data_IF_288629417592
#
_entry.id   IF_288629417592
#
_cell.length_a   1.000
_cell.length_b   1.000
_cell.length_c   1.000
_cell.angle_alpha   90.00
_cell.angle_beta   90.00
_cell.angle_gamma   90.00
#
_symmetry.space_group_name_H-M   'P 1'
#
loop_
_entity.id
_entity.type
_entity.pdbx_description
1 polymer ?
#
# COMPACT_ATOMS: atom_id res chain seq x y z
N UNK A 1 8.08 -60.50 -8.69
CA UNK A 1 8.54 -59.46 -9.03
C UNK A 1 7.61 -58.17 -9.25
N UNK A 2 7.97 -57.80 -8.39
CA UNK A 2 7.52 -56.67 -7.61
C UNK A 2 7.74 -55.36 -8.52
N UNK A 3 6.78 -54.36 -9.36
CA UNK A 3 7.05 -53.29 -10.39
C UNK A 3 6.63 -52.14 -9.02
N UNK A 4 7.78 -51.67 -8.75
CA UNK A 4 7.84 -50.31 -7.96
C UNK A 4 7.74 -49.52 -8.98
N UNK A 5 6.20 -48.66 -8.70
CA UNK A 5 5.79 -47.66 -9.52
C UNK A 5 6.87 -46.13 -9.21
N UNK A 6 7.42 -45.55 -9.30
CA UNK A 6 7.93 -44.59 -9.03
C UNK A 6 6.99 -43.46 -9.62
N UNK A 7 6.25 -43.27 -8.74
CA UNK A 7 5.45 -41.72 -9.31
C UNK A 7 6.58 -40.47 -8.51
N UNK A 8 7.17 -40.09 -9.88
CA UNK A 8 7.74 -38.92 -10.29
C UNK A 8 7.00 -37.95 -9.53
N UNK A 9 7.19 -37.02 -8.35
CA UNK A 9 6.62 -36.15 -7.72
C UNK A 9 6.99 -34.86 -8.97
N UNK A 10 6.25 -34.73 -10.29
CA UNK A 10 6.38 -32.82 -10.49
C UNK A 10 7.00 -32.15 -9.94
N UNK A 11 8.23 -31.65 -9.01
CA UNK A 11 8.19 -30.41 -8.91
C UNK A 11 7.77 -29.98 -9.65
N UNK A 12 6.43 -28.52 -9.29
CA UNK A 12 5.58 -27.55 -9.74
C UNK A 12 5.99 -27.06 -10.24
N UNK A 13 6.50 -26.47 -11.25
CA UNK A 13 7.68 -25.04 -11.54
C UNK A 13 6.89 -23.86 -10.94
N UNK A 14 7.36 -22.80 -9.97
CA UNK A 14 7.17 -21.75 -9.33
C UNK A 14 6.49 -20.93 -10.78
N UNK A 15 5.27 -20.49 -9.99
CA UNK A 15 4.59 -19.95 -11.01
C UNK A 15 4.79 -17.90 -11.40
N UNK A 16 4.53 -17.76 -12.72
CA UNK A 16 5.40 -16.70 -13.53
C UNK A 16 4.75 -15.35 -12.41
N UNK A 17 5.20 -14.63 -12.34
CA UNK A 17 4.75 -12.94 -12.08
C UNK A 17 3.07 -13.11 -12.94
N UNK A 18 3.25 -13.39 -13.95
CA UNK A 18 1.64 -12.92 -14.40
C UNK A 18 0.79 -13.88 -13.94
N UNK A 19 1.12 -14.99 -14.37
CA UNK A 19 0.31 -16.08 -13.53
C UNK A 19 -0.49 -15.69 -12.09
N UNK A 20 1.06 -15.14 -11.40
CA UNK A 20 0.79 -14.66 -9.59
C UNK A 20 -0.73 -13.53 -9.91
N UNK A 21 -0.12 -12.62 -10.49
CA UNK A 21 -0.89 -11.21 -10.75
C UNK A 21 -2.75 -11.91 -10.99
N UNK A 22 -2.62 -12.38 -12.16
CA UNK A 22 -3.39 -12.50 -12.23
C UNK A 22 -4.70 -13.90 -11.28
N UNK A 23 -3.96 -15.03 -10.86
CA UNK A 23 -4.43 -15.15 -9.43
C UNK A 23 -5.12 -14.48 -8.41
N UNK A 24 -4.12 -13.53 -8.22
CA UNK A 24 -4.53 -12.29 -7.13
C UNK A 24 -5.86 -11.64 -7.58
N UNK A 25 -5.83 -11.45 -8.30
CA UNK A 25 -6.81 -10.54 -9.05
C UNK A 25 -7.94 -10.87 -9.43
N UNK A 26 -7.70 -12.05 -9.26
CA UNK A 26 -9.34 -12.95 -9.43
C UNK A 26 -10.01 -12.95 -8.01
N UNK A 27 -8.72 -13.55 -7.43
CA UNK A 27 -9.14 -13.54 -5.44
C UNK A 27 -9.83 -11.99 -4.95
N UNK A 28 -9.33 -11.28 -5.73
CA UNK A 28 -9.61 -9.75 -5.46
C UNK A 28 -11.66 -9.11 -5.59
N UNK A 29 -11.59 -9.86 -7.06
CA UNK A 29 -12.51 -9.90 -7.35
C UNK A 29 -13.46 -10.55 -6.76
N UNK A 30 -13.49 -11.80 -6.68
CA UNK A 30 -13.92 -12.79 -6.25
C UNK A 30 -14.61 -11.91 -4.31
N UNK A 31 -13.47 -11.31 -4.09
CA UNK A 31 -13.27 -10.66 -2.37
C UNK A 31 -14.90 -9.60 -2.37
N UNK A 32 -14.68 -8.72 -3.54
CA UNK A 32 -15.17 -7.62 -3.84
C UNK A 32 -16.52 -7.81 -4.06
N UNK A 33 -16.91 -8.81 -5.21
CA UNK A 33 -18.29 -8.99 -5.48
C UNK A 33 -18.77 -10.30 -4.44
N UNK A 34 -18.12 -11.14 -3.26
CA UNK A 34 -18.74 -11.00 -2.18
C UNK A 34 -19.07 -10.31 -0.82
N UNK A 35 -18.99 -9.35 -1.44
CA UNK A 35 -18.85 -8.06 -0.03
C UNK A 35 -19.96 -7.27 -0.78
N UNK A 36 -20.46 -7.31 -2.01
CA UNK A 36 -21.39 -6.78 -3.25
C UNK A 36 -21.22 -5.24 -3.36
N UNK A 37 -19.46 -4.84 -3.61
CA UNK A 37 -18.76 -4.34 -4.23
C UNK A 37 -18.29 -4.39 -5.79
N UNK A 38 -18.05 -3.38 -6.37
CA UNK A 38 -17.22 -3.35 -7.99
C UNK A 38 -15.86 -3.74 -8.08
N UNK A 39 -15.46 -4.83 -8.00
CA UNK A 39 -13.94 -5.20 -8.49
C UNK A 39 -12.99 -4.12 -8.81
N UNK A 40 -13.35 -3.29 -9.79
CA UNK A 40 -12.93 -2.45 -10.17
C UNK A 40 -12.63 -0.88 -9.14
N UNK A 41 -12.94 -0.92 -7.96
CA UNK A 41 -12.96 0.16 -7.40
C UNK A 41 -11.85 -0.15 -6.22
N UNK A 42 -11.16 -1.52 -6.24
CA UNK A 42 -9.72 -2.53 -4.97
C UNK A 42 -8.83 -2.24 -6.33
N UNK A 43 -7.56 -1.53 -5.93
CA UNK A 43 -6.51 -1.16 -6.65
C UNK A 43 -5.76 -2.21 -6.09
N UNK A 44 -5.07 -3.13 -7.46
CA UNK A 44 -3.71 -3.69 -6.59
C UNK A 44 -2.64 -2.75 -6.47
N UNK A 45 -1.97 -3.06 -5.06
CA UNK A 45 -0.70 -2.43 -5.21
C UNK A 45 0.58 -3.29 -5.07
N UNK A 46 1.68 -3.36 -5.73
CA UNK A 46 2.48 -4.24 -6.21
C UNK A 46 3.69 -4.17 -4.99
N UNK A 47 3.97 -4.94 -4.35
CA UNK A 47 4.87 -3.78 -2.76
C UNK A 47 6.45 -4.72 -3.42
N UNK A 48 7.28 -3.69 -4.26
CA UNK A 48 8.16 -3.96 -5.18
C UNK A 48 9.52 -4.48 -4.59
N UNK A 49 9.08 -3.98 -3.48
CA UNK A 49 10.58 -3.92 -1.86
C UNK A 49 11.34 -5.21 -2.66
N UNK A 50 13.26 -5.20 -2.41
CA UNK A 50 13.68 -6.00 -3.18
C UNK A 50 13.61 -6.85 -4.41
N UNK A 51 12.45 -6.22 -5.00
CA UNK A 51 12.71 -7.34 -6.65
C UNK A 51 13.82 -5.89 -7.19
N UNK A 52 13.91 -6.83 -8.40
CA UNK A 52 14.77 -5.89 -9.21
C UNK A 52 14.11 -4.82 -10.97
N UNK A 53 14.39 -4.03 -11.67
CA UNK A 53 13.66 -3.44 -11.89
C UNK A 53 12.75 -4.23 -13.22
N UNK A 54 13.47 -5.22 -13.61
CA UNK A 54 13.04 -6.40 -14.50
C UNK A 54 11.51 -6.90 -13.88
N UNK A 55 11.60 -7.68 -12.65
CA UNK A 55 10.53 -7.86 -11.62
C UNK A 55 9.00 -6.93 -11.84
N UNK A 56 9.76 -5.78 -11.61
CA UNK A 56 8.95 -4.65 -11.35
C UNK A 56 7.84 -4.42 -12.96
N UNK A 57 9.12 -4.39 -14.01
CA UNK A 57 8.28 -4.32 -15.57
C UNK A 57 7.00 -5.24 -15.76
N UNK A 58 7.69 -6.98 -15.50
CA UNK A 58 6.78 -7.68 -15.67
C UNK A 58 5.53 -7.83 -14.87
N UNK A 59 5.43 -7.06 -13.62
CA UNK A 59 4.43 -6.61 -13.11
C UNK A 59 3.54 -6.33 -13.52
N UNK A 60 4.25 -4.65 -13.91
CA UNK A 60 3.10 -3.99 -14.51
C UNK A 60 2.51 -4.53 -15.73
N UNK A 61 3.29 -5.35 -16.50
CA UNK A 61 3.20 -5.33 -17.39
C UNK A 61 1.81 -6.45 -17.82
N UNK A 62 1.45 -7.24 -16.09
CA UNK A 62 0.99 -8.35 -15.91
C UNK A 62 -0.18 -7.75 -15.05
N UNK A 63 -0.41 -6.31 -15.12
CA UNK A 63 -2.04 -5.59 -14.81
C UNK A 63 -1.61 -5.38 -13.42
N UNK A 64 -0.86 -5.18 -12.44
CA UNK A 64 -0.90 -4.49 -11.55
C UNK A 64 -1.50 -2.78 -11.75
N UNK A 65 -2.28 -2.07 -10.84
CA UNK A 65 -2.87 -1.04 -11.18
C UNK A 65 -1.54 0.11 -10.51
N UNK A 66 -0.67 -0.28 -9.59
CA UNK A 66 0.67 0.67 -9.35
C UNK A 66 2.03 -0.20 -8.67
N UNK A 67 2.67 0.45 -8.35
CA UNK A 67 3.97 0.05 -7.73
C UNK A 67 4.13 0.84 -6.12
N UNK A 68 4.30 -0.06 -5.06
CA UNK A 68 4.66 0.23 -3.53
C UNK A 68 6.38 0.37 -3.26
N UNK A 69 7.16 1.06 -2.87
CA UNK A 69 8.09 0.82 -2.52
C UNK A 69 8.52 1.20 -1.27
N UNK A 70 9.42 0.65 -0.39
CA UNK A 70 9.63 0.61 1.04
C UNK A 70 10.59 1.55 1.46
N UNK A 71 11.96 2.21 0.47
CA UNK A 71 13.07 1.91 0.50
C UNK A 71 13.08 3.03 -0.87
N UNK A 72 13.93 4.42 0.00
CA UNK A 72 14.83 4.92 -0.49
C UNK A 72 15.52 5.01 -1.97
N UNK A 73 16.16 4.19 -1.21
CA UNK A 73 17.33 3.71 -2.32
C UNK A 73 16.87 2.73 -3.49
N UNK A 74 16.21 1.98 -3.14
CA UNK A 74 15.96 0.63 -3.95
C UNK A 74 14.72 1.74 -5.07
N UNK A 75 14.11 2.62 -4.79
CA UNK A 75 13.15 3.83 -5.30
C UNK A 75 14.36 4.56 -6.81
N UNK A 76 15.20 5.13 -6.20
CA UNK A 76 15.98 5.80 -6.90
C UNK A 76 16.61 4.97 -7.58
N UNK A 77 17.11 3.69 -7.57
CA UNK A 77 17.64 3.35 -8.58
C UNK A 77 16.77 2.40 -9.65
N UNK A 78 15.73 2.16 -9.23
CA UNK A 78 14.52 1.52 -10.23
C UNK A 78 14.36 2.56 -10.90
N UNK A 79 14.23 3.97 -10.35
CA UNK A 79 13.52 4.61 -11.41
C UNK A 79 14.50 5.54 -13.03
N UNK A 80 15.81 5.19 -11.93
CA UNK A 80 17.08 5.63 -13.29
C UNK A 80 16.91 4.00 -14.23
N UNK A 81 16.29 3.10 -13.81
CA UNK A 81 16.51 2.12 -14.62
C UNK A 81 14.79 1.89 -15.34
N UNK A 82 14.13 3.04 -15.09
CA UNK A 82 12.59 2.94 -15.62
C UNK A 82 11.96 1.92 -15.41
N UNK A 83 11.92 1.66 -14.08
CA UNK A 83 11.05 0.25 -13.56
C UNK A 83 9.41 0.53 -13.95
N UNK A 84 9.00 1.61 -13.43
CA UNK A 84 7.86 1.93 -12.87
C UNK A 84 7.35 2.78 -14.70
N UNK A 85 7.77 2.77 -15.77
CA UNK A 85 7.17 2.79 -17.11
C UNK A 85 5.92 2.31 -16.97
N UNK A 86 4.68 3.17 -17.04
CA UNK A 86 3.24 2.45 -16.79
C UNK A 86 2.71 2.34 -15.98
N UNK A 87 3.15 2.72 -14.55
CA UNK A 87 2.03 2.67 -13.74
C UNK A 87 3.10 3.40 -12.91
N UNK A 88 1.91 3.76 -11.88
CA UNK A 88 2.13 4.78 -10.88
C UNK A 88 2.65 4.30 -9.55
N UNK A 89 3.73 5.20 -8.93
CA UNK A 89 4.86 4.62 -7.73
C UNK A 89 4.03 5.69 -6.37
N UNK A 90 3.86 4.83 -5.24
CA UNK A 90 3.32 5.19 -4.57
C UNK A 90 4.44 4.52 -3.21
N UNK A 91 5.17 5.91 -2.20
CA UNK A 91 6.09 5.64 -1.15
C UNK A 91 5.31 4.60 0.15
N UNK A 92 5.61 3.49 0.47
CA UNK A 92 4.43 2.66 1.18
C UNK A 92 5.45 2.46 2.73
N UNK A 93 6.63 2.83 2.50
CA UNK A 93 7.65 2.43 3.78
C UNK A 93 7.75 3.51 4.69
N UNK A 94 8.29 3.19 5.68
CA UNK A 94 8.53 4.05 6.61
C UNK A 94 9.88 5.22 5.77
N UNK A 95 9.44 6.50 5.87
CA UNK A 95 9.58 7.60 5.44
C UNK A 95 10.44 8.80 6.47
N UNK A 96 11.88 8.54 6.15
CA UNK A 96 12.74 9.72 7.47
C UNK A 96 12.84 11.19 6.76
N UNK A 97 12.97 11.68 7.89
CA UNK A 97 12.87 12.56 7.51
C UNK A 97 13.81 13.90 6.81
N UNK A 98 14.70 13.16 6.82
CA UNK A 98 16.71 13.49 6.07
C UNK A 98 16.20 12.99 4.85
N UNK A 99 15.37 12.20 4.41
CA UNK A 99 15.31 11.57 3.30
C UNK A 99 13.85 12.34 2.25
N UNK A 100 12.97 12.74 2.77
CA UNK A 100 12.17 13.74 2.50
C UNK A 100 12.18 13.98 0.69
N UNK A 101 13.27 14.73 0.58
CA UNK A 101 13.70 15.58 -0.98
C UNK A 101 13.94 14.80 -1.41
N UNK A 102 14.39 13.02 -1.36
CA UNK A 102 14.49 12.17 -2.62
C UNK A 102 13.18 11.12 -2.57
N UNK A 103 11.85 12.13 -2.37
CA UNK A 103 11.00 11.07 -2.68
C UNK A 103 9.64 12.12 -3.62
N UNK A 104 9.51 13.06 -2.40
CA UNK A 104 8.53 14.24 -2.65
C UNK A 104 8.61 14.63 -4.45
N UNK A 105 7.89 14.75 -5.06
CA UNK A 105 8.02 14.49 -6.45
C UNK A 105 8.63 13.86 -6.83
N UNK A 106 8.73 12.61 -6.46
CA UNK A 106 9.51 11.37 -7.37
C UNK A 106 8.02 9.67 -7.48
N UNK A 107 7.10 10.24 -6.17
CA UNK A 107 6.17 9.35 -6.54
C UNK A 107 4.40 9.92 -6.38
N UNK A 108 3.48 9.36 -6.79
CA UNK A 108 2.66 10.04 -7.06
C UNK A 108 2.11 10.26 -5.18
N UNK A 109 1.85 8.95 -4.84
CA UNK A 109 1.46 9.65 -3.19
C UNK A 109 2.69 8.98 -2.25
N UNK A 110 2.67 9.55 -1.58
CA UNK A 110 3.49 8.85 0.03
C UNK A 110 2.53 8.67 0.87
N UNK A 111 2.48 7.20 1.31
CA UNK A 111 1.39 6.47 2.08
C UNK A 111 1.84 6.42 3.28
N UNK A 112 3.09 6.37 3.56
CA UNK A 112 3.33 6.77 5.22
C UNK A 112 3.77 7.62 5.90
N UNK A 113 2.66 8.80 5.64
CA UNK A 113 2.66 9.86 6.88
C UNK A 113 1.91 9.51 8.15
N UNK A 114 3.49 9.19 9.24
CA UNK A 114 3.19 8.61 10.15
C UNK A 114 2.91 9.87 11.76
N UNK A 115 3.50 11.07 11.08
CA UNK A 115 3.55 12.10 11.82
C UNK A 115 3.69 13.79 11.53
N UNK A 116 3.56 14.77 12.78
CA UNK A 116 3.48 15.63 12.31
C UNK A 116 4.61 16.38 11.60
N UNK A 117 5.54 16.17 12.08
CA UNK A 117 6.93 16.59 11.84
C UNK A 117 7.37 15.54 10.18
N UNK A 118 6.54 14.75 10.15
CA UNK A 118 7.33 14.20 8.64
C UNK A 118 5.94 14.73 7.93
N UNK A 119 4.67 15.42 8.12
CA UNK A 119 4.05 16.37 7.26
C UNK A 119 4.61 17.45 6.87
N UNK A 120 4.99 18.46 7.82
CA UNK A 120 5.70 19.59 7.82
C UNK A 120 6.82 19.08 6.60
N UNK A 121 7.52 18.57 7.08
CA UNK A 121 8.90 18.32 6.01
C UNK A 121 8.42 17.98 4.61
N UNK A 122 7.47 17.32 4.20
CA UNK A 122 7.22 16.90 3.20
C UNK A 122 6.35 18.03 2.55
N UNK A 123 5.35 18.97 2.88
CA UNK A 123 4.92 19.99 2.98
C UNK A 123 5.97 21.54 2.19
N UNK A 124 6.81 21.53 3.50
CA UNK A 124 7.88 22.45 3.14
C UNK A 124 9.01 22.43 2.03
N UNK A 125 8.93 20.62 1.54
CA UNK A 125 9.84 20.38 0.46
C UNK A 125 8.91 20.32 -0.68
N UNK A 126 7.95 19.95 -0.70
CA UNK A 126 7.07 20.52 -1.82
C UNK A 126 6.80 22.07 -1.76
N UNK A 127 6.32 22.40 -1.19
CA UNK A 127 6.89 24.13 -1.23
C UNK A 127 7.95 24.44 -1.92
N UNK A 128 9.08 24.27 -2.08
CA UNK A 128 10.53 23.93 -2.93
C UNK A 128 10.54 23.94 -3.89
N UNK A 129 9.70 23.13 -4.77
CA UNK A 129 9.71 22.71 -5.57
C UNK A 129 8.01 22.84 -6.71
N UNK A 130 7.30 23.73 -5.68
CA UNK A 130 6.26 24.45 -6.51
C UNK A 130 5.28 23.62 -7.03
N UNK A 131 5.03 21.89 -6.10
CA UNK A 131 4.48 21.31 -6.28
C UNK A 131 3.32 21.16 -4.86
N UNK A 132 2.27 20.27 -5.47
CA UNK A 132 1.11 19.66 -4.18
C UNK A 132 1.39 18.03 -4.14
N UNK A 133 1.76 17.86 -2.85
CA UNK A 133 2.25 15.99 -3.14
C UNK A 133 1.10 15.54 -2.22
N UNK A 134 0.63 14.69 -3.07
CA UNK A 134 -0.76 13.52 -2.58
C UNK A 134 0.01 12.71 -1.29
N UNK A 135 -0.65 12.80 -0.49
CA UNK A 135 -0.30 11.98 0.53
C UNK A 135 -1.47 10.83 1.61
N UNK A 136 -1.03 10.08 1.96
CA UNK A 136 -2.30 9.16 2.71
C UNK A 136 -1.44 9.21 4.57
N UNK A 137 -2.12 9.96 5.23
CA UNK A 137 -1.99 9.95 6.52
C UNK A 137 -2.02 8.27 7.39
N UNK A 138 -0.79 7.75 7.76
CA UNK A 138 -0.32 6.40 8.51
C UNK A 138 -1.06 6.34 9.69
N UNK A 139 -1.95 5.12 9.64
CA UNK A 139 -2.62 4.88 11.31
C UNK A 139 -2.32 3.99 12.10
N UNK A 140 -2.01 4.26 12.86
CA UNK A 140 -1.74 2.86 14.36
C UNK A 140 -2.79 2.67 15.15
N UNK A 141 -3.63 2.30 14.14
CA UNK A 141 -5.04 1.39 14.85
C UNK A 141 -4.95 0.46 15.74
N UNK A 142 -3.79 -0.74 15.69
CA UNK A 142 -3.51 -1.36 17.00
C UNK A 142 -3.38 -0.73 18.26
N UNK A 143 -2.72 0.45 18.00
CA UNK A 143 -1.98 1.17 19.25
C UNK A 143 -0.18 0.45 19.82
N UNK A 144 -0.11 -0.37 19.06
CA UNK A 144 1.18 -0.93 19.08
C UNK A 144 2.16 0.28 19.52
N UNK A 145 3.32 0.31 20.88
CA UNK A 145 4.10 1.43 20.19
C UNK A 145 5.62 1.34 19.71
N UNK A 146 5.55 -0.27 19.35
CA UNK A 146 6.60 -0.48 18.35
C UNK A 146 6.26 -0.24 16.61
N UNK A 147 5.15 0.43 16.44
CA UNK A 147 4.95 0.62 14.92
C UNK A 147 4.47 1.92 15.10
N UNK A 148 4.76 2.45 13.60
CA UNK A 148 4.49 3.82 13.13
C UNK A 148 2.92 4.42 13.01
N UNK A 149 2.95 5.69 13.06
CA UNK A 149 1.62 6.27 12.49
C UNK A 149 0.76 6.83 13.91
N UNK A 150 0.14 7.82 13.10
CA UNK A 150 -0.67 8.64 14.01
C UNK A 150 -2.02 7.45 14.73
N UNK A 151 -2.25 7.60 16.33
CA UNK A 151 -3.47 7.26 16.88
C UNK A 151 -4.90 7.69 15.95
N UNK A 152 -5.56 6.61 15.98
CA UNK A 152 -6.63 7.06 15.61
C UNK A 152 -7.95 8.42 16.07
N UNK A 153 -7.51 8.35 17.14
CA UNK A 153 -7.20 10.01 18.02
C UNK A 153 -7.05 11.48 17.89
N UNK A 154 -6.03 11.45 17.41
CA UNK A 154 -4.89 12.23 16.76
C UNK A 154 -5.09 13.09 15.54
N UNK A 155 -6.05 11.66 14.43
CA UNK A 155 -6.36 12.28 13.18
C UNK A 155 -7.23 13.54 12.61
N UNK A 156 -8.53 13.22 13.48
CA UNK A 156 -9.04 14.21 13.41
C UNK A 156 -8.80 15.89 14.02
N UNK A 157 -8.22 15.69 15.35
CA UNK A 157 -7.04 17.29 15.18
C UNK A 157 -6.39 17.58 14.30
N UNK A 158 -5.46 16.64 14.03
CA UNK A 158 -4.82 16.75 12.70
C UNK A 158 -5.34 17.29 11.31
N UNK A 159 -6.61 16.28 10.70
CA UNK A 159 -7.08 17.16 9.81
C UNK A 159 -7.55 18.58 9.99
N UNK A 160 -8.28 18.97 11.02
CA UNK A 160 -8.74 20.40 11.82
C UNK A 160 -7.65 21.38 10.98
N UNK A 161 -6.69 21.26 11.24
CA UNK A 161 -5.38 22.08 10.51
C UNK A 161 -4.88 21.79 9.53
N UNK A 162 -5.66 20.51 8.70
CA UNK A 162 -4.54 20.32 7.46
C UNK A 162 -4.49 21.81 6.93
N UNK A 163 -5.38 22.45 6.31
CA UNK A 163 -5.88 23.71 5.63
C UNK A 163 -4.13 24.78 5.71
N UNK A 164 -3.48 24.38 7.23
CA UNK A 164 -2.60 24.99 6.87
C UNK A 164 -1.05 24.65 5.65
N UNK A 165 -1.12 23.59 5.53
CA UNK A 165 -0.27 22.46 4.63
C UNK A 165 -0.72 22.92 3.36
N UNK A 166 -0.13 23.95 1.91
CA UNK A 166 -0.63 24.14 1.06
C UNK A 166 -0.12 23.29 0.31
N UNK A 167 0.51 22.51 0.38
CA UNK A 167 1.69 21.45 -0.61
C UNK A 167 1.59 20.03 -0.19
N UNK A 168 0.66 20.10 0.11
CA UNK A 168 -0.26 18.66 0.79
C UNK A 168 -1.47 18.42 0.11
N UNK A 169 -2.27 17.53 -0.43
CA UNK A 169 -3.35 16.74 -0.36
C UNK A 169 -3.53 15.08 0.08
N UNK A 170 -4.27 15.16 0.96
CA UNK A 170 -4.92 13.85 1.48
C UNK A 170 -5.63 13.21 0.85
N UNK A 171 -5.30 12.09 0.46
CA UNK A 171 -6.17 11.58 -0.40
C UNK A 171 -7.04 9.91 0.19
N UNK A 172 -6.50 10.44 1.65
CA UNK A 172 -7.25 8.88 1.84
C UNK A 172 -6.25 8.42 3.42
N UNK A 173 -6.37 7.30 3.73
CA UNK A 173 -6.05 6.63 4.98
C UNK A 173 -4.93 5.29 4.50
N UNK A 174 -3.62 4.72 5.37
CA UNK A 174 -3.41 3.77 5.22
C UNK A 174 -3.01 3.38 6.54
N UNK A 175 -3.56 2.02 6.99
CA UNK A 175 -3.00 0.94 7.90
C UNK A 175 -2.49 -0.16 7.77
N UNK A 176 -1.62 -0.46 8.55
CA UNK A 176 -0.78 -1.81 8.64
C UNK A 176 -1.48 -2.53 10.35
N UNK A 177 -2.44 -3.52 10.24
CA UNK A 177 -2.81 -4.25 11.77
C UNK A 177 -2.14 -4.91 12.39
N UNK A 178 -2.07 -4.88 13.40
CA UNK A 178 -1.13 -6.40 14.34
C UNK A 178 -1.33 -7.64 13.63
N UNK A 179 0.09 -8.20 13.60
CA UNK A 179 0.08 -9.30 12.98
C UNK A 179 -1.31 -10.30 13.58
N UNK A 180 -1.83 -10.69 12.82
CA UNK A 180 -2.99 -11.75 13.21
C UNK A 180 -3.08 -12.70 13.24
N UNK A 181 -3.38 -13.88 13.86
CA UNK A 181 -3.41 -15.26 13.81
C UNK A 181 -4.20 -16.29 13.53
N UNK A 182 -5.21 -15.37 13.42
CA UNK A 182 -6.68 -15.76 13.28
C UNK A 182 -7.56 -15.12 11.78
N UNK A 183 -7.76 -15.57 10.73
CA UNK A 183 -9.16 -15.11 9.99
C UNK A 183 -10.28 -14.57 10.57
N UNK A 184 -9.67 -13.24 10.45
CA UNK A 184 -11.10 -12.43 10.76
C UNK A 184 -10.68 -11.56 11.94
N UNK A 185 -9.51 -11.50 12.85
CA UNK A 185 -9.13 -10.69 13.81
C UNK A 185 -8.96 -9.30 13.33
N UNK A 186 -8.57 -8.79 12.07
CA UNK A 186 -8.39 -7.97 11.76
C UNK A 186 -9.85 -6.56 11.49
N UNK A 187 -10.86 -7.41 11.58
CA UNK A 187 -11.64 -6.60 10.58
C UNK A 187 -12.49 -5.85 11.69
N UNK A 188 -11.73 -5.85 13.18
CA UNK A 188 -12.61 -4.49 13.98
C UNK A 188 -11.74 -3.63 13.57
N UNK A 189 -10.42 -3.76 13.12
CA UNK A 189 -9.51 -2.82 12.76
C UNK A 189 -9.59 -1.76 11.57
N UNK A 190 -10.31 -2.85 10.55
CA UNK A 190 -10.48 -1.91 9.42
C UNK A 190 -12.03 -1.56 9.31
N UNK A 191 -12.73 -1.88 10.32
CA UNK A 191 -13.84 -1.04 10.75
C UNK A 191 -13.47 -0.01 11.23
N UNK A 192 -12.84 0.09 11.89
CA UNK A 192 -11.92 1.42 12.89
C UNK A 192 -11.69 2.78 11.93
N UNK A 193 -11.14 2.01 10.49
CA UNK A 193 -10.34 3.06 9.78
C UNK A 193 -11.32 3.10 8.51
N UNK A 194 -12.66 2.58 8.32
CA UNK A 194 -13.53 2.70 7.01
C UNK A 194 -14.29 4.18 7.82
N UNK A 195 -14.91 3.70 9.31
CA UNK A 195 -15.72 4.90 10.37
C UNK A 195 -14.86 6.03 10.14
N UNK A 196 -13.53 6.06 10.66
CA UNK A 196 -12.53 7.33 10.09
C UNK A 196 -12.93 8.01 9.38
N UNK A 197 -12.66 7.01 8.31
CA UNK A 197 -12.77 7.70 6.68
C UNK A 197 -14.19 8.91 6.38
N UNK A 198 -15.37 7.90 6.82
CA UNK A 198 -16.83 8.62 6.76
C UNK A 198 -16.67 10.11 7.41
N UNK A 199 -16.35 9.95 8.82
CA UNK A 199 -15.94 11.18 9.71
C UNK A 199 -15.26 11.64 9.24
N UNK A 200 -14.10 11.90 8.29
CA UNK A 200 -13.55 13.14 7.90
C UNK A 200 -14.07 13.36 6.62
N UNK A 201 -14.55 12.50 5.94
CA UNK A 201 -15.12 12.84 4.86
C UNK A 201 -16.55 13.99 4.84
N UNK A 202 -16.85 13.75 6.34
CA UNK A 202 -18.31 14.60 6.71
C UNK A 202 -17.88 15.81 6.88
N UNK A 203 -16.39 16.34 6.96
CA UNK A 203 -16.35 17.57 7.77
C UNK A 203 -16.05 18.30 6.48
N UNK A 204 -15.71 18.30 5.15
CA UNK A 204 -15.26 18.80 3.88
C UNK A 204 -14.58 19.84 3.87
N UNK A 205 -13.38 19.28 3.92
CA UNK A 205 -12.16 20.56 3.90
C UNK A 205 -11.41 20.24 2.63
N UNK A 206 -11.43 21.40 2.43
CA UNK A 206 -10.91 21.57 0.78
C UNK A 206 -9.54 20.59 -0.07
N UNK A 207 -8.12 20.51 0.60
CA UNK A 207 -7.30 19.89 0.39
C UNK A 207 -7.22 18.49 1.02
N UNK A 208 -8.54 17.71 1.31
CA UNK A 208 -8.74 16.46 1.60
C UNK A 208 -9.54 15.55 0.82
N UNK A 209 -9.46 14.68 0.49
CA UNK A 209 -10.66 13.42 0.33
C UNK A 209 -9.98 11.84 0.76
N UNK A 210 -11.14 11.40 0.58
CA UNK A 210 -11.05 9.71 1.62
C UNK A 210 -11.19 8.11 0.33
N UNK A 211 -10.96 8.85 -0.42
CA UNK A 211 -10.82 7.85 -2.13
C UNK A 211 -9.83 6.63 -1.35
N UNK A 212 -8.94 6.81 -1.61
CA UNK A 212 -7.66 5.73 -0.70
C UNK A 212 -7.86 5.07 0.71
N UNK A 213 -8.26 4.10 0.62
CA UNK A 213 -8.10 3.22 2.16
C UNK A 213 -6.90 2.25 1.83
N UNK A 214 -5.89 2.52 1.79
CA UNK A 214 -4.82 1.49 1.64
C UNK A 214 -4.51 0.24 2.82
N UNK A 215 -5.38 -0.87 2.95
CA UNK A 215 -5.16 -1.30 4.14
C UNK A 215 -5.54 -2.86 3.42
N UNK A 216 -5.04 -4.13 4.08
CA UNK A 216 -5.33 -5.25 3.33
C UNK A 216 -3.92 -5.66 2.57
N UNK A 217 -3.19 -6.91 2.90
CA UNK A 217 -2.31 -7.50 2.60
C UNK A 217 -2.54 -8.66 1.98
N UNK A 218 -1.54 -10.10 1.84
CA UNK A 218 -1.77 -11.46 1.29
C UNK A 218 -2.71 -12.08 2.24
N UNK A 219 -2.48 -11.60 3.75
CA UNK A 219 -3.68 -12.53 4.39
C UNK A 219 -4.59 -12.38 4.54
N UNK A 220 -5.09 -10.81 4.69
CA UNK A 220 -6.45 -9.94 4.99
C UNK A 220 -7.06 -9.23 3.87
N UNK A 221 -6.43 -9.39 3.10
CA UNK A 221 -7.14 -8.50 1.78
C UNK A 221 -8.52 -8.48 1.74
N UNK A 222 -8.53 -9.84 2.01
CA UNK A 222 -10.54 -10.00 1.70
C UNK A 222 -11.41 -9.24 2.80
N UNK A 223 -10.89 -9.56 3.77
CA UNK A 223 -11.71 -9.00 5.15
C UNK A 223 -11.54 -7.20 4.99
N UNK A 224 -10.39 -6.59 4.83
CA UNK A 224 -10.14 -5.17 3.97
C UNK A 224 -10.78 -4.77 3.34
N UNK A 225 -10.92 -5.70 1.88
CA UNK A 225 -12.47 -5.42 1.33
C UNK A 225 -13.64 -5.48 1.51
N UNK A 226 -13.87 -6.16 2.04
CA UNK A 226 -15.33 -6.56 3.05
C UNK A 226 -15.30 -5.01 4.19
N UNK A 227 -14.50 -4.42 4.39
CA UNK A 227 -14.94 -3.25 5.53
C UNK A 227 -13.88 -2.03 4.77
N UNK A 228 -14.29 -1.74 3.21
CA UNK A 228 -14.17 -0.59 2.65
C UNK A 228 -12.80 -0.17 1.80
N UNK A 229 -11.59 -1.07 2.22
CA UNK A 229 -10.24 -1.19 1.40
C UNK A 229 -11.01 -0.82 0.04
N UNK A 230 -9.89 0.54 -0.63
CA UNK A 230 -9.66 0.46 -2.20
C UNK A 230 -8.47 0.16 -2.73
N UNK A 231 -7.48 -0.24 -1.51
CA UNK A 231 -6.41 -0.25 -1.97
C UNK A 231 -5.42 -1.47 -1.25
N UNK A 232 -5.38 -2.68 -1.75
CA UNK A 232 -4.58 -3.72 -1.32
C UNK A 232 -3.07 -3.66 -1.66
N UNK A 233 -2.29 -3.95 -0.78
CA UNK A 233 -0.87 -3.94 -0.47
C UNK A 233 -0.15 -5.56 -1.25
N UNK A 234 0.13 -5.95 -1.90
CA UNK A 234 0.66 -7.42 -2.26
C UNK A 234 2.03 -7.39 -3.03
N UNK A 235 2.97 -8.47 -1.77
CA UNK A 235 4.48 -8.25 -2.64
C UNK A 235 4.80 -10.23 -2.56
N UNK A 236 4.59 -10.50 -1.99
CA UNK A 236 5.37 -12.17 -1.96
C UNK A 236 4.44 -13.16 -2.51
N UNK A 237 2.95 -12.58 -2.64
CA UNK A 237 2.38 -13.62 -3.66
C UNK A 237 2.16 -13.16 -5.00
N UNK A 238 2.58 -11.77 -5.28
CA UNK A 238 3.18 -11.60 -7.01
C UNK A 238 4.42 -11.97 -6.91
N UNK A 239 5.37 -11.55 -6.58
CA UNK A 239 7.10 -12.31 -7.01
C UNK A 239 7.94 -13.47 -6.30
N UNK A 240 7.01 -14.32 -5.33
CA UNK A 240 7.27 -15.18 -4.65
C UNK A 240 7.79 -15.02 -3.36
N UNK A 241 8.19 -16.02 -2.68
CA UNK A 241 9.47 -16.16 -1.86
C UNK A 241 10.60 -15.56 -1.99
N UNK A 242 11.02 -14.80 -0.82
CA UNK A 242 12.42 -13.66 -0.58
C UNK A 242 13.18 -14.74 -0.54
N UNK A 243 14.54 -14.54 -1.73
CA UNK A 243 15.82 -15.61 -1.38
C UNK A 243 16.50 -14.29 -0.81
N UNK A 244 16.87 -14.68 0.57
CA UNK A 244 17.52 -13.78 1.59
C UNK A 244 18.87 -14.26 1.63
N UNK A 245 19.69 -15.36 0.44
CA UNK A 245 20.59 -15.42 0.22
C UNK A 245 21.76 -14.41 -0.70
N UNK A 246 21.85 -13.27 -0.11
CA UNK A 246 23.25 -12.39 -0.22
C UNK A 246 23.93 -12.12 1.29
#
# INVERSE_FOLDING_TARGET
>A
MLHRLFVLKRRREPMSIAENVAAIRARIDAAAIAAGRDPKEILLCAATKMNDAQAVREAIEAGVDLCGENRVQELTAKQKENAYEGAPVHFIGHLQTNKVKQVVGKVNVIQSVDSLRLLKAIDAEAAKQGIVQNILLEVNVGGEESKSGFSPEEVLPLIEQISEFRHIFVCGLMTIPPISQNSGDNRKFFQKISQLSVDIMAKKYDNVCMEILSMGMSDDYADAIAHGSTMIRVGTAIFGARNYAV
#
